data_IF_077403701822
#
_entry.id   IF_077403701822
#
_cell.length_a   1.000
_cell.length_b   1.000
_cell.length_c   1.000
_cell.angle_alpha   90.00
_cell.angle_beta   90.00
_cell.angle_gamma   90.00
#
_symmetry.space_group_name_H-M   'P 1'
#
loop_
_entity.id
_entity.type
_entity.pdbx_description
1 polymer ?
#
# COMPACT_ATOMS: atom_id res chain seq x y z
N UNK A 1 -5.74 -15.24 17.66
CA UNK A 1 -6.08 -13.80 16.78
C UNK A 1 -7.37 -13.72 16.71
N UNK A 2 -8.50 -14.32 16.43
CA UNK A 2 -9.96 -13.43 16.42
C UNK A 2 -10.57 -12.89 17.79
N UNK A 3 -10.27 -13.42 18.94
CA UNK A 3 -10.47 -13.60 20.15
C UNK A 3 -9.76 -11.91 20.52
N UNK A 4 -8.78 -11.56 20.25
CA UNK A 4 -7.95 -10.25 20.19
C UNK A 4 -8.86 -9.01 19.10
N UNK A 5 -8.77 -9.52 18.02
CA UNK A 5 -9.80 -8.61 16.94
C UNK A 5 -11.28 -8.37 17.74
N UNK A 6 -12.22 -9.13 17.92
CA UNK A 6 -13.06 -8.86 19.02
C UNK A 6 -13.10 -8.09 20.24
N UNK A 7 -12.13 -8.82 20.86
CA UNK A 7 -11.95 -7.68 21.59
C UNK A 7 -11.30 -6.44 21.72
N UNK A 8 -10.50 -5.96 20.88
CA UNK A 8 -10.55 -4.78 20.57
C UNK A 8 -11.86 -4.00 19.92
N UNK A 9 -12.50 -4.91 19.08
CA UNK A 9 -13.96 -4.18 18.63
C UNK A 9 -14.50 -3.51 19.87
N UNK A 10 -14.98 -4.60 20.76
CA UNK A 10 -15.30 -4.20 22.12
C UNK A 10 -15.08 -3.01 22.85
N UNK A 11 -14.06 -2.84 23.00
CA UNK A 11 -13.12 -1.23 23.46
C UNK A 11 -14.01 -0.19 23.35
N UNK A 12 -14.11 0.76 23.89
CA UNK A 12 -14.62 2.31 24.41
C UNK A 12 -13.72 3.11 22.92
N UNK A 13 -12.75 2.33 23.09
CA UNK A 13 -11.73 3.71 22.06
C UNK A 13 -11.53 3.72 20.69
N UNK A 14 -12.39 4.66 20.13
CA UNK A 14 -12.97 4.49 18.29
C UNK A 14 -11.23 4.45 17.61
N UNK A 15 -10.28 4.70 17.82
CA UNK A 15 -9.53 4.37 17.15
C UNK A 15 -8.70 2.75 16.84
N UNK A 16 -8.93 2.21 18.09
CA UNK A 16 -8.57 0.99 18.06
C UNK A 16 -9.71 0.35 17.60
N UNK A 17 -11.42 -0.01 18.02
CA UNK A 17 -12.45 -0.44 17.05
C UNK A 17 -12.41 -0.14 15.58
N UNK A 18 -12.23 1.04 15.71
CA UNK A 18 -12.00 1.65 14.19
C UNK A 18 -10.75 0.32 13.18
N UNK A 19 -9.63 0.29 13.71
CA UNK A 19 -8.18 -0.46 13.46
C UNK A 19 -8.72 -2.28 13.39
N UNK A 20 -9.38 -2.05 14.39
CA UNK A 20 -9.81 -4.12 14.27
C UNK A 20 -10.81 -4.36 13.41
N UNK A 21 -12.05 -2.94 13.39
CA UNK A 21 -12.43 -3.36 12.28
C UNK A 21 -12.08 -3.74 10.92
N UNK A 22 -11.14 -2.77 10.64
CA UNK A 22 -10.92 -2.69 9.13
C UNK A 22 -9.64 -4.12 9.21
N UNK A 23 -8.87 -4.36 10.32
CA UNK A 23 -8.15 -5.92 10.17
C UNK A 23 -8.94 -6.87 10.03
N UNK A 24 -10.67 -6.79 10.61
CA UNK A 24 -11.30 -8.01 10.76
C UNK A 24 -11.84 -8.39 9.00
N UNK A 25 -11.69 -7.08 8.38
CA UNK A 25 -12.08 -7.28 7.06
C UNK A 25 -11.43 -8.28 6.25
N UNK A 26 -10.02 -7.47 6.35
CA UNK A 26 -8.73 -7.79 5.72
C UNK A 26 -7.65 -8.87 6.35
N UNK A 27 -8.19 -9.73 7.15
CA UNK A 27 -7.52 -10.98 7.85
C UNK A 27 -7.01 -11.73 6.82
N UNK A 28 -7.28 -12.12 5.82
CA UNK A 28 -7.23 -13.02 5.24
C UNK A 28 -5.92 -12.56 3.84
N UNK A 29 -5.99 -11.29 3.89
CA UNK A 29 -5.00 -10.49 3.34
C UNK A 29 -3.31 -10.42 4.14
N UNK A 30 -3.77 -10.52 5.39
CA UNK A 30 -3.01 -10.48 6.65
C UNK A 30 -2.09 -12.01 6.69
N UNK A 31 -3.16 -12.83 6.77
CA UNK A 31 -2.60 -14.46 6.78
C UNK A 31 -1.90 -14.74 5.57
N UNK A 32 -1.88 -14.38 4.19
CA UNK A 32 -1.64 -14.69 3.25
C UNK A 32 -0.28 -13.61 3.26
N UNK A 33 0.32 -12.36 3.37
CA UNK A 33 1.33 -11.58 3.59
C UNK A 33 2.25 -12.18 4.55
N UNK A 34 2.09 -13.85 5.47
CA UNK A 34 2.87 -13.99 6.11
C UNK A 34 2.96 -15.52 5.76
N UNK A 35 2.11 -15.82 5.49
CA UNK A 35 2.10 -17.80 5.37
C UNK A 35 3.07 -17.65 3.63
N UNK A 36 2.49 -16.54 2.86
CA UNK A 36 3.29 -16.77 1.07
C UNK A 36 4.76 -16.03 1.10
N UNK A 37 5.34 -16.53 0.42
CA UNK A 37 7.01 -16.16 0.18
C UNK A 37 6.32 -14.95 -0.61
N UNK A 38 4.96 -14.15 -0.75
CA UNK A 38 4.94 -13.05 -1.91
C UNK A 38 5.04 -11.96 -0.96
N UNK A 39 5.75 -10.54 -1.58
CA UNK A 39 5.59 -9.29 -0.88
C UNK A 39 5.22 -7.75 -2.03
N UNK A 40 4.50 -7.60 -1.15
CA UNK A 40 3.91 -6.41 -1.92
C UNK A 40 4.90 -4.77 -1.87
N UNK A 41 6.44 -5.26 -1.58
CA UNK A 41 7.41 -4.26 -1.71
C UNK A 41 7.22 -3.98 -2.86
N UNK A 42 7.22 -4.32 -3.98
CA UNK A 42 7.60 -4.46 -4.98
C UNK A 42 7.14 -2.91 -5.92
N UNK A 43 5.57 -4.00 -5.58
CA UNK A 43 4.03 -2.73 -5.92
C UNK A 43 4.40 -1.24 -5.07
N UNK A 44 4.72 -1.75 -4.15
CA UNK A 44 4.79 -0.28 -3.48
C UNK A 44 5.65 1.09 -3.57
N UNK A 45 7.16 -0.04 -3.59
CA UNK A 45 8.33 0.76 -4.29
C UNK A 45 7.88 1.25 -5.00
N UNK A 46 7.29 1.17 -6.38
CA UNK A 46 6.89 1.91 -7.57
C UNK A 46 5.99 2.85 -7.30
N UNK A 47 4.91 2.42 -6.57
CA UNK A 47 3.89 3.71 -5.92
C UNK A 47 4.43 4.49 -5.11
N UNK A 48 5.58 4.42 -4.60
CA UNK A 48 6.35 5.69 -4.20
C UNK A 48 7.33 6.50 -4.66
N UNK A 49 7.90 5.65 -5.44
CA UNK A 49 8.64 6.28 -6.89
C UNK A 49 7.95 7.17 -7.68
N UNK A 50 6.22 6.76 -7.96
CA UNK A 50 5.24 7.33 -9.16
C UNK A 50 5.01 9.10 -7.87
N UNK A 51 4.40 8.72 -6.69
CA UNK A 51 3.97 9.75 -5.77
C UNK A 51 5.21 10.90 -5.54
N UNK A 52 6.33 10.03 -5.13
CA UNK A 52 7.45 11.32 -5.26
C UNK A 52 7.43 12.38 -6.61
N UNK A 53 7.65 11.33 -7.33
CA UNK A 53 7.48 11.92 -8.89
C UNK A 53 6.50 12.84 -9.38
N UNK A 54 5.17 12.50 -8.96
CA UNK A 54 4.38 13.68 -9.16
C UNK A 54 4.44 14.92 -8.40
N UNK A 55 4.71 14.55 -7.02
CA UNK A 55 5.23 15.77 -5.78
C UNK A 55 6.14 16.29 -6.43
N UNK A 56 7.37 15.82 -6.85
CA UNK A 56 8.52 16.74 -7.24
C UNK A 56 7.96 17.90 -8.60
N UNK A 57 7.26 17.70 -9.40
CA UNK A 57 6.80 18.30 -10.53
C UNK A 57 5.41 19.21 -9.99
N UNK A 58 4.71 19.13 -8.95
CA UNK A 58 3.40 19.90 -8.11
C UNK A 58 2.73 19.51 -8.79
N UNK A 59 2.13 18.24 -9.14
CA UNK A 59 0.86 17.70 -9.67
C UNK A 59 0.98 17.50 -11.52
N UNK A 60 1.76 18.69 -11.51
CA UNK A 60 1.82 19.12 -13.52
C UNK A 60 2.42 17.88 -14.41
N UNK A 61 2.53 16.93 -13.92
CA UNK A 61 2.62 15.91 -14.75
C UNK A 61 1.65 15.34 -15.58
N UNK A 62 1.38 15.38 -16.59
CA UNK A 62 0.55 14.55 -17.61
C UNK A 62 0.64 13.24 -17.24
N UNK A 63 0.08 11.85 -17.71
CA UNK A 63 0.62 10.45 -17.81
C UNK A 63 1.48 10.25 -18.54
N UNK A 64 1.56 10.68 -19.85
CA UNK A 64 3.03 10.80 -20.99
C UNK A 64 4.29 11.12 -19.95
N UNK A 65 4.18 12.61 -19.41
CA UNK A 65 5.60 12.89 -18.80
C UNK A 65 5.71 12.06 -17.36
N UNK A 66 5.39 11.64 -17.33
CA UNK A 66 5.22 10.71 -15.66
C UNK A 66 5.52 9.11 -16.40
N UNK A 67 5.01 8.58 -17.63
CA UNK A 67 5.93 7.66 -18.31
C UNK A 67 6.93 7.78 -18.92
N UNK A 68 7.50 8.52 -19.28
CA UNK A 68 9.02 9.44 -19.74
C UNK A 68 9.80 9.01 -18.67
N UNK A 69 9.67 9.11 -17.41
CA UNK A 69 10.26 9.89 -16.30
C UNK A 69 10.58 8.39 -15.73
N UNK A 70 9.32 7.64 -15.43
CA UNK A 70 8.71 6.09 -14.90
C UNK A 70 9.69 5.02 -15.65
N UNK A 71 9.68 5.09 -16.80
CA UNK A 71 10.16 3.81 -17.58
C UNK A 71 12.12 4.23 -17.83
N UNK A 72 12.70 3.21 -18.00
CA UNK A 72 13.97 3.28 -17.98
C UNK A 72 13.87 3.74 -19.32
N UNK A 73 14.83 4.60 -19.80
CA UNK A 73 15.45 4.72 -21.78
C UNK A 73 15.54 3.85 -21.82
N UNK A 74 15.24 3.92 -22.88
CA UNK A 74 15.21 2.23 -24.01
C UNK A 74 16.54 2.68 -24.66
N UNK A 75 17.58 2.65 -24.03
CA UNK A 75 19.22 2.67 -24.77
C UNK A 75 19.19 1.26 -25.40
N UNK A 76 18.69 1.30 -26.68
CA UNK A 76 19.03 0.24 -28.04
C UNK A 76 20.49 0.32 -28.34
N UNK A 77 21.12 -0.48 -27.51
CA UNK A 77 22.85 -0.53 -28.24
C UNK A 77 22.46 -1.30 -29.66
#
# INVERSE_FOLDING_TARGET
>A
MDEWIDDAIDTELTAITRFASVLRRDIDAVKNAIELPWSNGQAEGQINRLKMLKRAMYGRAGPELMGARMLPLNHRI
#
